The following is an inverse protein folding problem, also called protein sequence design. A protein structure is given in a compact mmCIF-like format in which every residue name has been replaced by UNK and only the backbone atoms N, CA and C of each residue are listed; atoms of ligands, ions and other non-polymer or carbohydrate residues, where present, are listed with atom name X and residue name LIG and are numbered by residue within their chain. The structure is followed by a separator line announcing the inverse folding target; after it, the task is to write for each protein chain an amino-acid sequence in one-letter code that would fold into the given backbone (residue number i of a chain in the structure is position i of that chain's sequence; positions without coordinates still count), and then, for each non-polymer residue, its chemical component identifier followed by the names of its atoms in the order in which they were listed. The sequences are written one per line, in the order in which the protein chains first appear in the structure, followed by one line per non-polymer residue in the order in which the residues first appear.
data_IF_114759942737
#
_entry.id   IF_114759942737
#
_cell.length_a   1.000
_cell.length_b   1.000
_cell.length_c   1.000
_cell.angle_alpha   90.00
_cell.angle_beta   90.00
_cell.angle_gamma   90.00
#
_symmetry.space_group_name_H-M   'P 1'
#
loop_
_entity.id
_entity.type
_entity.pdbx_description
1 polymer ?
#
# COMPACT_ATOMS: atom_id res chain seq x y z
N UNK A 1 23.32 -58.31 -1.51
CA UNK A 1 23.23 -57.90 -2.79
C UNK A 1 22.55 -56.68 -3.48
N UNK A 2 21.50 -56.33 -2.68
CA UNK A 2 20.76 -55.45 -2.33
C UNK A 2 21.86 -53.63 -2.29
N UNK A 3 22.42 -53.61 -1.84
CA UNK A 3 22.91 -52.34 -1.52
C UNK A 3 23.92 -51.53 -2.20
N UNK A 4 24.72 -52.35 -3.30
CA UNK A 4 25.74 -52.29 -4.35
C UNK A 4 24.30 -51.46 -5.50
N UNK A 5 23.07 -52.67 -5.90
CA UNK A 5 22.17 -51.89 -6.90
C UNK A 5 21.58 -50.55 -6.71
N UNK A 6 21.24 -50.30 -5.49
CA UNK A 6 20.69 -48.69 -4.82
C UNK A 6 21.56 -48.03 -5.03
N UNK A 7 22.95 -48.09 -4.79
CA UNK A 7 23.75 -47.44 -5.08
C UNK A 7 23.83 -46.78 -6.83
N UNK A 8 23.74 -47.85 -7.73
CA UNK A 8 24.28 -47.58 -8.88
C UNK A 8 23.34 -46.89 -9.71
N UNK A 9 21.76 -47.24 -8.83
CA UNK A 9 20.97 -46.66 -9.95
C UNK A 9 20.57 -44.48 -8.94
N UNK A 10 21.02 -44.63 -7.86
CA UNK A 10 20.94 -43.48 -7.15
C UNK A 10 22.23 -42.47 -8.15
N UNK A 11 23.93 -42.82 -8.49
CA UNK A 11 24.71 -42.84 -9.04
C UNK A 11 23.95 -42.28 -10.60
N UNK A 12 23.39 -43.25 -11.05
CA UNK A 12 22.55 -42.94 -13.05
C UNK A 12 21.95 -42.01 -12.84
N UNK A 13 20.96 -42.02 -11.83
CA UNK A 13 19.93 -40.70 -11.67
C UNK A 13 20.30 -39.63 -11.61
N UNK A 14 21.49 -39.48 -10.53
CA UNK A 14 22.05 -37.93 -10.52
C UNK A 14 23.10 -37.61 -11.79
N UNK A 15 23.47 -38.16 -12.12
CA UNK A 15 24.46 -38.18 -13.37
C UNK A 15 23.18 -37.93 -14.84
N UNK A 16 22.04 -38.38 -15.20
CA UNK A 16 20.96 -38.31 -15.51
C UNK A 16 20.74 -36.78 -15.51
N UNK A 17 20.74 -36.33 -14.43
CA UNK A 17 19.91 -35.19 -13.50
C UNK A 17 21.20 -33.96 -14.15
N UNK A 18 22.38 -34.52 -13.37
CA UNK A 18 23.26 -33.13 -14.03
C UNK A 18 23.50 -33.06 -15.76
N UNK A 19 23.51 -34.08 -16.62
CA UNK A 19 23.54 -33.97 -17.89
C UNK A 19 21.86 -33.26 -18.51
N UNK A 20 21.23 -33.39 -17.72
CA UNK A 20 19.84 -32.92 -18.15
C UNK A 20 19.69 -30.81 -17.75
N UNK A 21 20.39 -30.84 -16.55
CA UNK A 21 20.94 -29.60 -15.75
C UNK A 21 21.48 -28.52 -17.15
N UNK A 22 22.85 -29.28 -17.09
CA UNK A 22 23.78 -29.32 -18.59
C UNK A 22 23.13 -28.38 -19.78
N UNK A 23 22.18 -29.73 -20.16
CA UNK A 23 21.95 -28.92 -21.49
C UNK A 23 20.34 -27.77 -21.90
N UNK A 24 19.72 -27.72 -20.16
CA UNK A 24 19.14 -26.68 -20.43
C UNK A 24 19.83 -25.71 -19.68
N UNK A 25 20.84 -25.24 -19.20
CA UNK A 25 21.92 -24.11 -18.80
C UNK A 25 22.02 -23.62 -20.29
N UNK A 26 22.58 -24.94 -21.35
CA UNK A 26 23.19 -24.23 -22.30
C UNK A 26 21.71 -23.59 -23.39
N UNK A 27 20.79 -24.14 -23.29
CA UNK A 27 19.58 -23.97 -23.93
C UNK A 27 19.52 -22.60 -23.21
N UNK A 28 19.30 -22.31 -22.54
CA UNK A 28 18.84 -20.84 -21.40
C UNK A 28 20.39 -19.67 -21.94
N UNK A 29 21.42 -20.17 -22.56
CA UNK A 29 22.45 -18.97 -22.59
C UNK A 29 22.51 -18.58 -24.35
N UNK A 30 21.80 -19.58 -24.85
CA UNK A 30 21.38 -19.31 -26.30
C UNK A 30 20.03 -18.53 -26.46
N UNK A 31 19.73 -17.92 -25.71
CA UNK A 31 18.13 -17.53 -25.96
C UNK A 31 18.79 -15.63 -25.78
N UNK A 32 17.88 -14.74 -26.42
CA UNK A 32 17.63 -13.86 -26.14
C UNK A 32 17.58 -13.12 -24.91
N UNK A 33 18.02 -11.81 -24.27
CA UNK A 33 17.96 -11.18 -22.90
C UNK A 33 16.61 -11.14 -22.85
N UNK A 34 15.99 -10.74 -23.61
CA UNK A 34 14.31 -10.29 -23.23
C UNK A 34 13.78 -12.02 -23.12
N UNK A 35 13.79 -12.89 -23.71
CA UNK A 35 13.25 -14.12 -23.91
C UNK A 35 13.54 -14.63 -22.47
N UNK A 36 14.97 -14.90 -21.98
CA UNK A 36 15.39 -15.29 -20.55
C UNK A 36 15.01 -14.42 -19.19
N UNK A 37 14.51 -13.53 -19.35
CA UNK A 37 13.98 -12.89 -18.67
C UNK A 37 12.57 -13.55 -18.16
N UNK A 38 11.47 -13.83 -19.19
CA UNK A 38 10.13 -13.89 -19.09
C UNK A 38 10.32 -15.24 -19.04
N UNK A 39 11.07 -15.96 -19.41
CA UNK A 39 11.24 -17.31 -18.68
C UNK A 39 11.95 -17.61 -17.50
N UNK A 40 12.18 -16.51 -17.02
CA UNK A 40 12.80 -16.67 -14.90
C UNK A 40 11.74 -15.98 -14.50
N UNK A 41 11.02 -15.03 -15.01
CA UNK A 41 9.83 -14.87 -14.40
C UNK A 41 8.96 -15.43 -14.27
N UNK A 42 8.66 -16.29 -15.06
CA UNK A 42 7.68 -17.26 -15.49
C UNK A 42 8.06 -18.92 -14.68
N UNK A 43 9.12 -18.88 -14.44
CA UNK A 43 10.11 -19.67 -13.60
C UNK A 43 9.21 -19.29 -11.63
N UNK A 44 9.77 -18.66 -11.66
CA UNK A 44 9.51 -17.75 -10.32
C UNK A 44 8.49 -17.74 -9.83
N UNK A 45 7.46 -17.39 -10.70
CA UNK A 45 6.14 -17.48 -10.65
C UNK A 45 5.04 -18.82 -10.66
N UNK A 46 5.70 -19.92 -11.20
CA UNK A 46 5.34 -21.55 -10.93
C UNK A 46 6.07 -21.81 -9.65
N UNK A 47 7.42 -21.37 -9.66
CA UNK A 47 7.98 -21.83 -8.09
C UNK A 47 7.19 -21.18 -6.74
N UNK A 48 6.64 -19.97 -6.88
CA UNK A 48 5.99 -19.41 -6.00
C UNK A 48 4.49 -19.69 -5.88
N UNK A 49 4.08 -20.66 -7.18
CA UNK A 49 2.25 -21.06 -7.38
C UNK A 49 2.54 -22.95 -6.68
N UNK A 50 4.15 -23.47 -6.35
CA UNK A 50 4.07 -24.60 -6.42
C UNK A 50 4.26 -25.24 -4.96
N UNK A 51 4.87 -23.58 -4.14
CA UNK A 51 5.23 -23.41 -2.64
C UNK A 51 3.71 -23.31 -1.96
N UNK A 52 2.84 -22.41 -2.65
CA UNK A 52 1.25 -22.28 -2.52
C UNK A 52 0.61 -23.67 -2.77
N UNK A 53 0.77 -24.48 -3.80
CA UNK A 53 0.11 -25.99 -3.44
C UNK A 53 0.50 -26.70 -2.94
N UNK A 54 1.60 -26.65 -1.66
CA UNK A 54 1.80 -26.93 -0.63
C UNK A 54 0.09 -27.05 -0.01
N UNK A 55 -0.55 -27.74 0.01
CA UNK A 55 -2.35 -28.22 0.31
C UNK A 55 -2.45 -27.20 1.40
N UNK A 56 -3.43 -26.66 1.43
CA UNK A 56 -3.27 -25.22 2.08
C UNK A 56 -3.91 -25.29 3.62
N UNK A 57 -3.06 -25.10 4.66
CA UNK A 57 -3.12 -25.94 6.24
C UNK A 57 -3.98 -25.56 6.45
N UNK A 58 -5.20 -26.66 6.79
CA UNK A 58 -6.46 -25.80 7.47
C UNK A 58 -5.58 -26.25 8.75
N UNK A 59 -5.83 -24.80 10.00
CA UNK A 59 -5.84 -24.09 11.37
C UNK A 59 -6.87 -24.53 11.80
N UNK A 60 -7.12 -25.25 13.15
CA UNK A 60 -8.46 -25.60 13.64
C UNK A 60 -8.33 -24.16 14.70
N UNK A 61 -9.40 -23.33 14.64
CA UNK A 61 -9.90 -22.23 15.41
C UNK A 61 -9.02 -22.05 16.77
N UNK A 62 -9.08 -23.15 17.61
CA UNK A 62 -8.77 -23.73 18.91
C UNK A 62 -7.12 -23.39 18.90
N UNK A 63 -5.93 -23.40 17.91
CA UNK A 63 -4.96 -23.69 17.35
C UNK A 63 -4.00 -21.87 17.85
N UNK A 64 -5.38 -20.91 17.16
CA UNK A 64 -4.84 -19.23 16.74
C UNK A 64 -5.93 -18.77 18.09
N UNK A 65 -6.46 -19.54 19.16
CA UNK A 65 -7.00 -18.60 20.21
C UNK A 65 -6.39 -17.26 20.96
N UNK A 66 -5.22 -17.76 21.52
CA UNK A 66 -4.63 -16.70 21.81
C UNK A 66 -4.64 -15.63 20.92
N UNK A 67 -3.94 -15.93 19.53
CA UNK A 67 -4.11 -14.52 18.67
C UNK A 67 -5.53 -13.83 18.55
N UNK A 68 -6.51 -14.54 18.65
CA UNK A 68 -7.83 -14.31 18.29
C UNK A 68 -8.26 -13.76 19.40
N UNK A 69 -8.08 -13.79 21.05
CA UNK A 69 -7.65 -13.26 21.79
C UNK A 69 -7.46 -11.91 22.14
N UNK A 70 -6.21 -11.87 21.75
CA UNK A 70 -5.08 -10.94 21.42
C UNK A 70 -5.44 -9.47 20.66
N UNK A 71 -5.93 -10.16 19.55
CA UNK A 71 -6.86 -9.11 18.45
C UNK A 71 -7.87 -8.85 19.25
N UNK A 72 -9.06 -9.31 19.75
CA UNK A 72 -10.39 -9.02 20.35
C UNK A 72 -10.09 -7.87 21.26
N UNK A 73 -8.75 -8.46 22.49
CA UNK A 73 -8.78 -6.73 23.59
C UNK A 73 -8.83 -5.67 22.77
N UNK A 74 -8.08 -5.66 21.30
CA UNK A 74 -8.03 -4.46 20.63
C UNK A 74 -9.16 -4.01 19.55
N UNK A 75 -10.01 -4.78 19.80
CA UNK A 75 -10.91 -4.44 18.73
C UNK A 75 -12.26 -3.66 18.72
N UNK A 76 -12.33 -2.65 17.98
CA UNK A 76 -12.48 -1.07 18.33
C UNK A 76 -11.22 -0.41 18.49
N UNK A 77 -10.48 -0.72 18.87
CA UNK A 77 -9.20 0.38 19.16
C UNK A 77 -8.04 0.43 17.77
N UNK A 78 -7.43 1.12 18.25
CA UNK A 78 -6.19 1.59 17.01
C UNK A 78 -5.50 0.27 17.65
N UNK A 79 -5.64 -0.78 16.79
CA UNK A 79 -4.72 -2.59 16.90
C UNK A 79 -3.86 -2.54 15.95
N UNK A 80 -3.24 -1.55 14.57
CA UNK A 80 -2.35 -1.47 13.97
C UNK A 80 -1.31 -0.97 14.23
N UNK A 81 -0.11 -0.43 13.15
CA UNK A 81 0.56 0.81 13.47
C UNK A 81 -0.13 2.35 13.10
N UNK A 82 0.23 3.18 14.37
CA UNK A 82 -0.63 4.36 14.36
C UNK A 82 -0.12 5.15 13.12
N UNK A 83 -0.88 6.09 12.42
CA UNK A 83 -0.44 6.74 11.31
C UNK A 83 0.26 7.72 11.30
N UNK A 84 0.02 7.97 13.28
CA UNK A 84 0.50 9.62 13.40
C UNK A 84 -0.58 10.80 13.28
N UNK A 85 -1.54 10.01 12.72
CA UNK A 85 -2.92 10.97 12.93
C UNK A 85 -4.33 10.33 14.30
N UNK A 86 -4.60 10.78 15.26
CA UNK A 86 -5.38 10.49 15.95
C UNK A 86 -6.38 9.72 15.54
N UNK A 87 -7.37 10.97 14.54
CA UNK A 87 -8.29 11.37 13.74
C UNK A 87 -8.65 10.82 13.13
N UNK A 88 -7.04 10.03 12.38
CA UNK A 88 -7.43 9.03 11.03
C UNK A 88 -7.17 7.58 11.64
N UNK A 89 -6.32 7.48 12.83
CA UNK A 89 -6.46 6.42 13.48
C UNK A 89 -8.02 5.83 13.85
N UNK A 90 -8.79 6.68 14.64
CA UNK A 90 -9.44 6.54 15.23
C UNK A 90 -10.58 6.12 14.24
N UNK A 91 -10.81 6.95 12.74
CA UNK A 91 -11.49 6.18 11.52
C UNK A 91 -11.48 4.79 11.30
N UNK A 92 -9.85 4.58 11.18
CA UNK A 92 -9.81 3.45 10.11
C UNK A 92 -8.93 1.62 11.29
N UNK A 93 -8.71 2.38 12.52
CA UNK A 93 -8.05 1.87 13.56
C UNK A 93 -6.55 1.23 13.59
N UNK A 94 -5.62 2.29 13.02
CA UNK A 94 -4.46 2.36 12.36
C UNK A 94 -4.26 0.99 11.23
N UNK A 95 -3.15 0.94 11.06
CA UNK A 95 -2.81 0.18 9.99
C UNK A 95 -1.99 -1.36 10.55
N UNK A 96 -3.23 -2.09 10.03
CA UNK A 96 -3.02 -3.34 10.64
C UNK A 96 -2.36 -4.26 9.40
N UNK A 97 -1.14 -5.10 9.84
CA UNK A 97 -0.63 -6.24 9.06
C UNK A 97 -1.93 -7.14 8.32
N UNK A 98 -1.53 -7.20 6.58
CA UNK A 98 -2.16 -8.04 5.74
C UNK A 98 -3.00 -6.68 4.92
N UNK A 99 -3.35 -5.58 5.66
CA UNK A 99 -3.81 -4.53 5.07
C UNK A 99 -3.38 -4.09 3.85
N UNK A 100 -4.55 -4.07 2.55
CA UNK A 100 -4.13 -2.85 1.69
C UNK A 100 -5.23 -1.49 1.52
N UNK A 101 -4.15 -0.46 1.67
CA UNK A 101 -4.36 1.23 1.69
C UNK A 101 -5.05 1.73 0.62
N UNK A 102 -5.65 2.12 0.26
CA UNK A 102 -5.44 2.74 -1.77
C UNK A 102 -5.87 4.38 -0.58
N UNK A 103 -4.92 5.34 -1.23
CA UNK A 103 -5.16 6.82 -1.52
C UNK A 103 -5.37 7.74 -2.67
N UNK A 104 -6.62 7.63 -3.21
CA UNK A 104 -6.75 8.90 -4.05
C UNK A 104 -6.97 10.06 -4.22
N UNK A 105 -7.52 10.72 -4.91
CA UNK A 105 -7.44 11.88 -5.18
C UNK A 105 -7.19 12.40 -6.45
N UNK A 106 -7.61 14.00 -7.10
CA UNK A 106 -7.25 14.38 -8.45
C UNK A 106 -5.63 14.73 -8.18
N UNK A 107 -5.15 14.89 -9.62
CA UNK A 107 -3.63 15.11 -9.71
C UNK A 107 -3.47 16.64 -8.49
N UNK A 108 -2.06 17.02 -7.79
CA UNK A 108 -1.66 17.83 -7.25
C UNK A 108 -2.60 17.89 -5.65
N UNK A 109 -3.48 17.19 -5.34
CA UNK A 109 -4.65 17.08 -4.12
C UNK A 109 -3.68 16.50 -2.80
N UNK A 110 -2.36 16.28 -3.13
CA UNK A 110 -1.79 16.24 -1.36
C UNK A 110 -1.90 14.39 -1.26
N UNK A 111 -2.25 13.34 -2.78
CA UNK A 111 -2.07 12.33 -2.29
C UNK A 111 -0.83 11.97 -1.53
N UNK A 112 0.37 12.05 -2.63
CA UNK A 112 1.62 11.82 -2.25
C UNK A 112 2.25 12.41 -0.37
N UNK A 113 1.54 13.61 -0.71
CA UNK A 113 1.94 14.30 0.78
C UNK A 113 1.34 13.46 1.80
N UNK A 114 0.12 12.85 1.59
CA UNK A 114 -0.49 12.18 2.53
C UNK A 114 0.48 10.73 3.34
N UNK A 115 0.12 10.32 2.15
CA UNK A 115 1.62 8.89 2.25
C UNK A 115 2.99 9.25 2.93
N UNK A 116 3.58 10.12 2.45
CA UNK A 116 4.90 10.45 3.03
C UNK A 116 4.48 11.04 4.53
N UNK A 117 3.76 12.01 4.99
CA UNK A 117 3.18 12.15 6.47
C UNK A 117 3.23 11.66 6.94
N UNK A 118 2.79 9.99 6.39
CA UNK A 118 2.26 8.90 7.13
C UNK A 118 3.58 8.08 7.51
N UNK A 119 4.68 7.53 6.32
CA UNK A 119 6.03 7.35 6.55
C UNK A 119 6.95 7.79 7.65
N UNK A 120 6.63 9.05 7.31
CA UNK A 120 7.77 9.97 8.29
C UNK A 120 7.43 10.02 9.75
N UNK A 121 5.60 9.79 10.51
CA UNK A 121 5.20 9.57 11.36
C UNK A 121 5.49 8.36 11.82
N UNK A 122 5.73 6.94 11.40
CA UNK A 122 5.90 5.49 11.03
C UNK A 122 7.31 4.98 11.25
N UNK A 123 7.80 6.26 10.54
CA UNK A 123 9.49 5.82 10.26
C UNK A 123 10.14 6.11 12.06
N UNK A 124 9.15 6.80 12.50
CA UNK A 124 10.48 7.23 14.05
C UNK A 124 10.16 5.99 14.98
N UNK A 125 9.20 5.19 14.79
CA UNK A 125 9.18 3.85 15.59
C UNK A 125 9.83 2.51 14.35
N UNK A 126 9.12 2.32 13.52
CA UNK A 126 9.04 1.17 12.49
C UNK A 126 10.21 1.96 11.49
N UNK A 127 10.47 0.70 10.55
CA UNK A 127 11.22 0.63 9.31
C UNK A 127 10.06 0.63 8.62
N UNK A 128 10.49 1.63 7.49
CA UNK A 128 9.05 1.85 6.11
C UNK A 128 10.25 1.88 5.01
N UNK A 129 9.33 0.85 4.06
CA UNK A 129 9.42 0.83 2.90
C UNK A 129 8.62 1.64 1.81
N UNK A 130 9.23 3.01 1.13
CA UNK A 130 9.24 3.48 0.64
C UNK A 130 9.48 3.47 -1.20
N UNK A 131 8.32 3.17 -2.18
CA UNK A 131 8.46 2.70 -3.52
C UNK A 131 7.88 4.04 -4.11
N UNK A 132 9.00 4.92 -5.32
CA UNK A 132 8.74 6.19 -5.48
C UNK A 132 8.77 5.93 -6.76
N UNK A 133 7.47 6.33 -8.03
CA UNK A 133 7.69 5.92 -9.69
C UNK A 133 7.73 6.97 -10.09
N UNK A 134 7.60 8.35 -9.24
CA UNK A 134 6.95 9.49 -9.74
C UNK A 134 7.97 10.78 -9.35
N UNK A 135 9.03 10.28 -8.54
CA UNK A 135 9.77 11.54 -8.16
C UNK A 135 11.54 10.86 -7.88
N UNK A 136 12.22 11.90 -8.33
CA UNK A 136 13.81 10.90 -8.09
C UNK A 136 13.63 11.04 -5.68
N UNK A 137 14.71 10.05 -5.92
CA UNK A 137 14.92 10.03 -4.27
C UNK A 137 15.52 11.87 -3.38
N UNK A 138 16.06 12.26 -4.06
CA UNK A 138 16.51 13.59 -3.29
C UNK A 138 15.49 14.66 -3.60
N UNK A 139 14.39 14.52 -4.38
CA UNK A 139 13.16 15.89 -4.28
C UNK A 139 12.31 15.05 -2.82
N UNK A 140 12.02 13.61 -3.15
CA UNK A 140 11.39 13.02 -1.84
C UNK A 140 12.43 13.28 -0.76
N UNK A 141 13.38 12.76 -0.12
CA UNK A 141 13.89 12.68 0.39
C UNK A 141 13.82 14.15 1.13
N UNK A 142 13.81 15.39 0.62
CA UNK A 142 14.06 16.69 0.30
C UNK A 142 12.48 16.75 1.38
N UNK A 143 11.61 17.02 0.60
CA UNK A 143 10.29 16.53 1.44
C UNK A 143 10.06 16.08 2.91
N UNK A 144 10.62 14.48 3.16
CA UNK A 144 10.46 14.27 4.20
C UNK A 144 11.22 14.83 5.27
N UNK A 145 12.17 15.37 4.96
CA UNK A 145 13.05 16.37 5.52
C UNK A 145 12.55 17.73 6.40
N UNK A 146 11.65 18.59 5.52
CA UNK A 146 10.53 19.64 5.54
C UNK A 146 9.89 18.79 6.78
N UNK A 147 9.05 18.05 5.88
CA UNK A 147 7.72 17.34 6.63
C UNK A 147 8.46 17.05 8.25
N UNK A 148 9.53 16.12 8.61
CA UNK A 148 10.24 15.93 9.77
C UNK A 148 11.17 17.30 10.74
N UNK A 149 10.49 18.76 10.15
CA UNK A 149 11.21 20.10 11.11
C UNK A 149 12.52 19.86 10.77
N UNK A 150 13.26 19.37 9.13
CA UNK A 150 14.56 19.50 9.07
C UNK A 150 15.59 18.53 9.46
N UNK A 151 15.32 17.08 10.02
CA UNK A 151 16.16 15.99 10.35
C UNK A 151 15.63 14.85 9.21
N UNK A 152 16.20 13.96 9.04
CA UNK A 152 16.55 12.59 8.49
C UNK A 152 16.60 11.53 9.27
N UNK A 153 18.20 11.98 10.26
CA UNK A 153 18.50 10.69 10.75
C UNK A 153 17.73 10.20 11.96
N UNK A 154 16.61 10.45 12.03
CA UNK A 154 15.74 9.73 12.76
C UNK A 154 14.55 9.14 12.96
N UNK A 155 14.76 8.73 10.97
CA UNK A 155 13.62 8.35 10.38
C UNK A 155 14.31 7.64 9.79
N UNK A 156 13.27 5.81 10.05
CA UNK A 156 13.72 4.78 9.24
C UNK A 156 13.05 4.51 8.19
N UNK A 157 13.55 5.04 6.80
CA UNK A 157 13.09 4.92 5.71
C UNK A 157 13.76 4.19 4.71
N UNK A 158 13.52 3.03 4.34
CA UNK A 158 14.52 2.36 2.66
C UNK A 158 13.34 2.84 1.97
N UNK A 159 14.27 3.18 0.85
CA UNK A 159 14.15 4.17 0.24
C UNK A 159 14.25 3.92 -1.59
N UNK A 160 13.17 3.34 -2.57
CA UNK A 160 13.56 2.63 -4.40
C UNK A 160 12.83 4.30 -4.79
N UNK A 161 13.37 4.03 -5.83
CA UNK A 161 13.19 5.65 -6.88
C UNK A 161 13.77 4.98 -8.31
N UNK A 162 13.31 3.73 -8.93
CA UNK A 162 13.45 3.80 -10.43
C UNK A 162 12.64 3.88 -11.16
N UNK A 163 12.51 4.56 -11.97
CA UNK A 163 11.61 5.17 -12.89
C UNK A 163 10.60 4.02 -13.93
N UNK A 164 11.45 2.82 -14.13
CA UNK A 164 10.83 1.50 -14.99
C UNK A 164 10.78 0.70 -13.96
N UNK A 165 10.01 0.41 -13.05
CA UNK A 165 9.75 -0.89 -12.31
C UNK A 165 8.68 -1.35 -13.35
N UNK A 166 8.66 -2.91 -13.71
CA UNK A 166 8.17 -3.52 -13.90
C UNK A 166 6.74 -4.15 -12.80
N UNK A 167 5.56 -4.18 -13.13
CA UNK A 167 4.74 -4.17 -11.59
C UNK A 167 5.45 -5.84 -11.16
N UNK A 168 5.87 -6.84 -12.58
CA UNK A 168 6.59 -8.40 -12.21
C UNK A 168 7.75 -8.48 -10.84
N UNK A 169 8.26 -6.99 -10.87
CA UNK A 169 9.36 -6.95 -10.02
C UNK A 169 8.86 -5.94 -8.85
N UNK A 170 7.72 -5.80 -8.76
CA UNK A 170 7.31 -4.99 -7.59
C UNK A 170 7.44 -6.48 -6.11
N UNK A 171 7.12 -7.52 -6.18
CA UNK A 171 7.29 -8.58 -5.24
C UNK A 171 9.15 -9.01 -4.74
N UNK A 172 9.76 -8.87 -5.78
CA UNK A 172 11.10 -8.93 -5.12
C UNK A 172 11.33 -7.73 -4.38
N UNK A 173 11.51 -6.69 -4.84
CA UNK A 173 11.47 -4.96 -4.02
C UNK A 173 10.75 -5.31 -2.58
N UNK A 174 9.68 -5.81 -2.52
CA UNK A 174 9.13 -5.82 -1.23
C UNK A 174 9.19 -6.82 -0.07
N UNK A 175 9.46 -7.73 -1.14
CA UNK A 175 9.96 -8.84 0.11
C UNK A 175 11.77 -8.17 0.46
N UNK A 176 12.45 -8.20 -0.21
CA UNK A 176 13.30 -6.93 0.11
C UNK A 176 13.67 -6.28 1.36
N UNK A 177 12.83 -5.17 0.98
CA UNK A 177 12.37 -4.42 2.05
C UNK A 177 11.91 -4.93 3.77
N UNK A 178 11.20 -5.77 3.35
CA UNK A 178 10.59 -6.75 4.54
C UNK A 178 12.09 -7.77 5.60
N UNK A 179 12.81 -8.05 4.61
CA UNK A 179 14.04 -8.62 4.94
C UNK A 179 15.03 -7.20 5.90
N UNK A 180 14.32 -6.59 5.62
CA UNK A 180 15.68 -5.03 6.06
C UNK A 180 14.41 -4.78 7.36
N UNK A 181 13.58 -5.24 7.90
CA UNK A 181 12.57 -5.23 8.33
C UNK A 181 11.76 -4.19 8.59
N UNK A 182 11.11 -3.85 7.20
CA UNK A 182 9.74 -3.34 7.12
C UNK A 182 8.80 -3.46 7.64
N UNK A 183 7.95 -2.96 8.06
CA UNK A 183 6.67 -2.41 9.40
C UNK A 183 5.51 -2.19 8.03
N UNK A 184 5.71 -1.00 7.82
CA UNK A 184 4.80 -0.49 6.44
C UNK A 184 5.48 -0.64 4.97
N UNK A 185 5.05 -0.80 3.90
CA UNK A 185 5.04 -0.15 2.67
C UNK A 185 4.42 -0.01 2.21
N UNK A 186 4.97 1.41 1.17
CA UNK A 186 4.38 2.57 0.19
C UNK A 186 4.71 2.66 -1.14
N UNK A 187 3.42 2.62 -1.76
CA UNK A 187 3.94 2.81 -2.88
C UNK A 187 3.34 3.89 -3.86
N UNK A 188 4.23 4.96 -4.90
CA UNK A 188 3.67 6.12 -5.03
C UNK A 188 4.38 6.31 -6.33
N UNK A 189 3.50 5.86 -7.41
CA UNK A 189 1.57 5.55 -7.63
C UNK A 189 1.97 4.53 -8.55
N UNK A 190 0.49 3.79 -8.54
CA UNK A 190 -0.13 2.64 -9.28
C UNK A 190 0.57 3.29 -10.73
N UNK A 191 -0.32 4.36 -11.35
CA UNK A 191 -0.43 4.38 -12.70
C UNK A 191 0.95 4.52 -13.91
N UNK A 192 2.18 4.54 -13.01
CA UNK A 192 3.39 4.15 -13.20
C UNK A 192 3.86 2.52 -13.95
N UNK A 193 3.00 1.96 -12.83
CA UNK A 193 3.25 0.50 -13.10
C UNK A 193 1.82 0.10 -14.29
N UNK A 194 1.07 0.80 -13.69
CA UNK A 194 -0.19 0.17 -15.07
C UNK A 194 -0.15 1.09 -16.59
N UNK A 195 0.73 1.76 -16.68
CA UNK A 195 0.84 1.77 -18.46
C UNK A 195 0.73 1.23 -19.44
N UNK A 196 -0.10 1.22 -20.45
CA UNK A 196 -0.06 0.24 -21.09
C UNK A 196 -0.97 -0.84 -21.23
N UNK A 197 -1.72 -1.06 -19.90
CA UNK A 197 -2.20 -1.99 -19.04
C UNK A 197 -3.63 -2.31 -19.72
N UNK A 198 -3.70 -3.87 -19.67
CA UNK A 198 -5.49 -4.25 -20.14
C UNK A 198 -5.77 -3.90 -18.74
N UNK A 199 -7.29 -3.54 -18.46
CA UNK A 199 -8.39 -3.90 -17.85
C UNK A 199 -7.89 -5.37 -16.74
N UNK A 200 -7.65 -6.30 -17.18
CA UNK A 200 -7.82 -7.62 -16.62
C UNK A 200 -5.79 -7.63 -15.96
N UNK A 201 -4.93 -6.81 -16.79
CA UNK A 201 -3.49 -6.41 -15.55
C UNK A 201 -3.91 -5.75 -14.77
N UNK A 202 -4.59 -4.77 -14.88
CA UNK A 202 -4.60 -3.73 -13.57
C UNK A 202 -5.13 -5.18 -12.52
N UNK A 203 -6.29 -5.42 -13.07
CA UNK A 203 -6.79 -6.68 -11.92
C UNK A 203 -5.87 -7.60 -11.32
N UNK A 204 -5.53 -8.07 -12.01
CA UNK A 204 -4.23 -9.03 -11.70
C UNK A 204 -3.08 -8.28 -10.59
N UNK A 205 -2.63 -7.33 -11.20
CA UNK A 205 -1.94 -6.43 -9.81
C UNK A 205 -2.85 -6.03 -8.88
N UNK A 206 -3.45 -5.44 -8.73
CA UNK A 206 -4.69 -5.13 -7.31
C UNK A 206 -4.71 -7.06 -7.02
N UNK A 207 -4.85 -7.83 -6.97
CA UNK A 207 -4.81 -8.88 -6.38
C UNK A 207 -3.66 -9.49 -6.08
N UNK A 208 -2.40 -9.42 -6.57
CA UNK A 208 -1.17 -9.48 -6.28
C UNK A 208 -0.22 -8.75 -4.93
N UNK A 209 -0.81 -6.85 -5.18
CA UNK A 209 -0.98 -5.84 -3.79
C UNK A 209 -1.10 -6.68 -2.94
N UNK A 210 -2.70 -6.95 -2.87
CA UNK A 210 -3.18 -7.50 -2.12
C UNK A 210 -2.71 -8.93 -1.24
N UNK A 211 -2.63 -10.14 -2.30
CA UNK A 211 -1.36 -11.09 -1.93
C UNK A 211 -0.60 -10.97 -1.08
N UNK A 212 0.20 -9.63 -1.52
CA UNK A 212 1.64 -9.52 -0.78
C UNK A 212 1.62 -9.23 0.26
N UNK A 213 0.94 -8.03 0.97
CA UNK A 213 0.30 -7.50 2.10
C UNK A 213 0.02 -8.86 2.95
N UNK A 214 -0.92 -9.29 2.27
CA UNK A 214 -1.19 -10.64 3.65
C UNK A 214 -0.11 -11.80 3.85
N UNK A 215 0.57 -12.24 2.89
CA UNK A 215 1.84 -13.23 3.09
C UNK A 215 2.90 -12.53 3.63
N UNK A 216 3.36 -11.16 3.40
CA UNK A 216 4.17 -10.89 4.36
C UNK A 216 3.71 -10.10 5.81
N UNK A 217 2.61 -10.22 6.06
CA UNK A 217 1.81 -9.41 7.29
C UNK A 217 1.65 -8.03 7.54
N UNK A 218 2.00 -7.18 6.55
CA UNK A 218 2.68 -5.98 6.18
C UNK A 218 1.39 -5.41 5.89
N UNK A 219 1.33 -3.57 6.30
CA UNK A 219 0.05 -3.02 5.94
C UNK A 219 1.12 -1.92 4.71
N UNK A 220 0.39 -2.31 3.23
CA UNK A 220 0.92 -1.94 2.32
C UNK A 220 -0.05 -0.10 1.86
N UNK A 221 -0.01 0.94 1.76
CA UNK A 221 -0.34 2.22 1.04
C UNK A 221 -0.47 1.83 -0.15
N UNK A 222 -1.06 2.55 -0.58
CA UNK A 222 -0.79 2.69 -2.46
C UNK A 222 -1.50 3.82 -3.32
N UNK A 223 -1.27 4.77 -3.62
CA UNK A 223 -1.20 5.71 -4.32
C UNK A 223 -2.14 5.56 -5.37
N UNK A 224 -3.30 6.03 -6.19
CA UNK A 224 -3.72 5.90 -6.85
C UNK A 224 -4.45 6.97 -7.53
N UNK A 225 -4.96 6.99 -8.63
CA UNK A 225 -5.34 8.12 -9.52
C UNK A 225 -6.69 7.75 -9.76
N UNK A 226 -7.63 9.22 -10.40
CA UNK A 226 -8.92 8.84 -10.06
C UNK A 226 -9.16 8.86 -11.53
N UNK A 227 -10.39 7.88 -12.09
CA UNK A 227 -10.65 7.46 -13.23
C UNK A 227 -10.88 9.28 -13.86
N UNK A 228 -10.21 9.18 -15.26
CA UNK A 228 -10.64 10.42 -15.63
C UNK A 228 -12.10 10.31 -16.73
N UNK A 229 -13.09 11.22 -16.64
CA UNK A 229 -14.40 11.13 -17.69
C UNK A 229 -14.07 11.72 -18.83
N UNK A 230 -14.80 11.08 -20.03
CA UNK A 230 -14.65 11.21 -21.56
C UNK A 230 -14.09 13.01 -21.81
N UNK A 231 -13.32 13.21 -21.78
CA UNK A 231 -12.81 14.85 -21.70
C UNK A 231 -11.40 14.98 -21.20
N UNK A 232 -11.01 14.33 -19.84
CA UNK A 232 -9.46 14.38 -19.21
C UNK A 232 -9.70 15.05 -18.34
N UNK A 233 -11.12 15.76 -18.03
CA UNK A 233 -11.38 16.03 -16.47
C UNK A 233 -12.35 15.43 -15.81
N UNK A 234 -12.21 15.27 -14.35
CA UNK A 234 -12.89 14.76 -13.36
C UNK A 234 -13.99 15.98 -13.08
N UNK A 235 -15.32 15.47 -13.47
CA UNK A 235 -16.74 16.57 -13.08
C UNK A 235 -17.22 16.36 -12.17
N UNK A 236 -16.85 15.16 -10.92
CA UNK A 236 -17.95 15.21 -9.63
C UNK A 236 -16.76 16.13 -8.56
N UNK A 237 -17.52 16.34 -7.60
CA UNK A 237 -17.02 17.35 -6.58
C UNK A 237 -15.89 15.79 -5.81
N UNK A 238 -14.87 16.08 -5.25
CA UNK A 238 -14.21 15.13 -4.47
C UNK A 238 -15.07 14.83 -3.19
N UNK A 239 -15.83 15.05 -2.72
CA UNK A 239 -17.11 14.92 -2.02
C UNK A 239 -17.72 13.39 -2.60
N UNK A 240 -18.01 13.46 -3.60
CA UNK A 240 -18.70 12.52 -4.11
C UNK A 240 -17.88 11.01 -4.94
N UNK A 241 -16.56 11.24 -4.56
CA UNK A 241 -15.62 10.29 -4.83
C UNK A 241 -16.25 8.94 -4.20
N UNK A 242 -16.66 7.96 -4.86
CA UNK A 242 -16.05 6.77 -4.24
C UNK A 242 -15.15 5.47 -5.16
N UNK A 243 -15.64 4.31 -4.57
CA UNK A 243 -14.54 3.44 -4.70
C UNK A 243 -14.24 3.34 -6.34
N UNK A 244 -15.55 2.58 -6.98
CA UNK A 244 -15.91 2.64 -8.46
C UNK A 244 -14.97 3.83 -9.02
N UNK A 245 -14.71 4.78 -8.53
CA UNK A 245 -13.84 6.06 -9.19
C UNK A 245 -12.48 5.97 -8.89
N UNK A 246 -11.97 5.17 -8.39
CA UNK A 246 -10.47 4.69 -8.08
C UNK A 246 -9.96 3.51 -9.37
N UNK A 247 -8.84 4.62 -10.14
CA UNK A 247 -8.08 3.84 -10.87
C UNK A 247 -8.75 3.33 -12.43
N UNK A 248 -9.61 3.55 -12.44
CA UNK A 248 -10.58 3.19 -13.54
C UNK A 248 -11.20 1.85 -14.02
N UNK A 249 -11.44 1.21 -13.26
CA UNK A 249 -11.51 -0.21 -12.74
C UNK A 249 -11.85 -0.99 -11.52
N UNK A 250 -13.03 -1.01 -10.99
CA UNK A 250 -13.78 -1.33 -9.70
C UNK A 250 -12.86 -2.71 -9.11
N UNK A 251 -12.08 -3.19 -9.79
CA UNK A 251 -11.11 -4.78 -9.13
C UNK A 251 -10.32 -3.77 -8.16
N UNK A 252 -9.45 -2.91 -8.01
CA UNK A 252 -8.40 -2.57 -6.70
C UNK A 252 -9.33 -1.38 -5.77
N UNK A 253 -10.56 -0.96 -5.62
CA UNK A 253 -11.60 -0.89 -4.85
C UNK A 253 -12.20 -1.89 -4.56
N UNK A 254 -12.14 -2.99 -4.84
CA UNK A 254 -12.42 -4.18 -4.47
C UNK A 254 -11.52 -5.01 -3.33
N UNK A 255 -10.65 -5.46 -3.97
CA UNK A 255 -9.27 -5.98 -3.36
C UNK A 255 -8.94 -4.89 -1.96
N UNK A 256 -8.93 -3.95 -1.71
CA UNK A 256 -8.73 -2.89 -0.83
C UNK A 256 -9.16 -3.45 0.37
N UNK A 257 -8.37 -2.95 1.76
CA UNK A 257 -9.46 -3.53 2.85
C UNK A 257 -9.74 -1.68 3.28
N UNK A 258 -9.23 -0.88 2.90
CA UNK A 258 -9.34 0.75 2.85
C UNK A 258 -9.04 1.45 2.19
N UNK A 259 -10.15 2.47 1.58
CA UNK A 259 -9.51 3.38 0.60
C UNK A 259 -10.20 4.55 1.31
N UNK A 260 -9.47 5.66 0.93
CA UNK A 260 -9.44 7.05 0.61
C UNK A 260 -9.21 8.22 0.31
N UNK A 261 -9.78 9.30 -0.15
CA UNK A 261 -9.57 9.99 -0.71
C UNK A 261 -8.76 11.04 -0.14
N UNK A 262 -8.01 11.81 -0.80
CA UNK A 262 -7.50 13.19 -0.58
C UNK A 262 -7.65 14.42 -0.50
N UNK A 263 -7.46 15.52 -0.64
CA UNK A 263 -8.51 16.59 -1.06
C UNK A 263 -7.73 18.15 -0.88
N UNK A 264 -7.09 19.22 -1.14
CA UNK A 264 -7.11 20.55 -0.79
C UNK A 264 -8.04 21.49 -1.14
N UNK A 265 -9.02 20.84 -1.44
CA UNK A 265 -10.16 21.66 -1.61
C UNK A 265 -11.87 21.08 -0.55
N UNK A 266 -11.88 22.16 0.00
CA UNK A 266 -13.50 22.20 0.76
C UNK A 266 -14.16 21.68 0.79
N UNK A 267 -15.56 20.90 1.30
CA UNK A 267 -16.33 20.46 1.07
C UNK A 267 -17.73 21.52 -0.16
N UNK A 268 -17.18 22.32 -0.58
CA UNK A 268 -18.10 23.01 -1.56
C UNK A 268 -17.15 23.27 -2.75
N UNK A 269 -15.83 22.39 -3.19
CA UNK A 269 -15.10 22.17 -3.68
C UNK A 269 -14.10 23.51 -4.16
N UNK A 270 -14.24 24.11 -3.05
CA UNK A 270 -12.88 25.55 -3.08
C UNK A 270 -11.74 24.82 -2.77
N UNK A 271 -10.77 25.61 -3.64
CA UNK A 271 -8.91 25.67 -3.23
C UNK A 271 -8.91 26.21 -1.60
N UNK A 272 -8.49 25.76 -0.82
CA UNK A 272 -7.66 26.15 0.51
C UNK A 272 -6.43 26.34 0.78
N UNK A 273 -5.49 26.82 0.89
CA UNK A 273 -4.15 26.98 0.96
C UNK A 273 -3.44 26.58 2.65
N UNK A 274 -3.98 26.39 2.97
CA UNK A 274 -3.75 26.02 4.49
C UNK A 274 -4.83 24.83 5.38
N UNK A 275 -5.46 24.15 4.14
CA UNK A 275 -6.30 22.91 5.00
C UNK A 275 -6.32 22.08 3.81
N UNK A 276 -6.29 20.79 4.37
CA UNK A 276 -6.03 19.78 3.92
C UNK A 276 -6.94 18.36 4.55
N UNK A 277 -7.98 17.77 3.57
CA UNK A 277 -9.12 17.07 3.97
C UNK A 277 -8.65 15.70 3.58
N UNK A 278 -9.20 14.88 4.13
CA UNK A 278 -9.46 13.12 4.07
C UNK A 278 -10.57 12.30 3.94
N UNK A 279 -10.99 11.81 3.01
CA UNK A 279 -12.60 10.99 3.18
C UNK A 279 -12.30 9.40 2.92
N UNK A 280 -12.85 8.97 4.59
CA UNK A 280 -12.67 7.69 3.98
C UNK A 280 -13.66 6.88 3.51
N UNK A 281 -13.53 6.38 2.05
CA UNK A 281 -14.80 5.57 1.34
C UNK A 281 -14.75 3.99 1.38
N UNK A 282 -13.91 3.42 1.88
CA UNK A 282 -14.25 2.31 2.48
C UNK A 282 -13.71 2.22 3.65
N UNK A 283 -13.94 1.01 4.86
CA UNK A 283 -13.18 0.40 5.62
C UNK A 283 -13.84 -0.69 6.02
N UNK A 284 -13.13 -2.03 6.18
CA UNK A 284 -13.67 -3.49 6.51
C UNK A 284 -13.68 -3.99 7.32
N UNK A 285 -12.20 -3.36 8.42
CA UNK A 285 -11.93 -3.69 9.62
C UNK A 285 -12.99 -2.79 10.78
N UNK A 286 -12.88 -1.40 10.68
CA UNK A 286 -13.98 -0.51 11.22
C UNK A 286 -15.50 -0.65 10.55
N UNK A 287 -16.65 -0.35 11.47
CA UNK A 287 -17.85 0.33 10.87
C UNK A 287 -17.41 1.77 10.50
N UNK A 288 -18.01 2.40 9.07
CA UNK A 288 -17.62 3.57 8.53
C UNK A 288 -19.13 4.27 8.78
N UNK A 289 -18.78 5.84 9.65
CA UNK A 289 -20.08 6.23 9.36
C UNK A 289 -20.21 7.16 8.46
N UNK A 290 -21.03 7.18 7.70
CA UNK A 290 -20.90 7.51 6.54
C UNK A 290 -21.32 9.19 6.71
N UNK A 291 -21.70 9.60 7.41
CA UNK A 291 -21.77 10.36 7.78
C UNK A 291 -20.78 11.70 8.02
N UNK A 292 -20.29 10.88 8.96
CA UNK A 292 -18.98 11.35 9.46
C UNK A 292 -17.46 11.44 8.94
N UNK A 293 -17.55 10.26 7.54
CA UNK A 293 -16.32 9.97 7.21
C UNK A 293 -15.29 11.02 6.59
N UNK A 294 -15.35 12.45 6.91
CA UNK A 294 -14.21 13.52 6.21
C UNK A 294 -13.75 13.90 7.29
N UNK A 295 -12.43 13.86 7.29
CA UNK A 295 -11.40 14.34 8.25
C UNK A 295 -10.89 15.92 7.66
N UNK A 296 -10.56 16.76 8.69
CA UNK A 296 -10.02 18.20 8.40
C UNK A 296 -8.65 18.15 8.77
N UNK A 297 -7.54 18.56 8.29
CA UNK A 297 -6.27 18.79 8.93
C UNK A 297 -5.74 20.42 8.38
N UNK A 298 -4.50 20.73 9.18
CA UNK A 298 -4.33 21.98 8.90
C UNK A 298 -2.49 21.09 8.08
N UNK A 299 -2.58 22.24 6.80
CA UNK A 299 -1.73 21.83 5.91
C UNK A 299 -0.71 23.33 5.57
N UNK A 300 0.95 23.05 5.57
CA UNK A 300 1.82 24.19 5.49
C UNK A 300 2.97 23.22 4.61
N UNK A 301 2.36 23.45 2.98
CA UNK A 301 3.42 23.47 2.06
C UNK A 301 3.35 22.00 1.64
N UNK A 302 3.13 20.53 2.19
CA UNK A 302 3.27 19.74 2.47
C UNK A 302 3.19 18.92 3.59
N UNK A 303 3.44 19.55 4.73
CA UNK A 303 3.26 18.76 6.10
C UNK A 303 1.61 18.99 6.32
N UNK A 304 1.11 17.61 6.97
CA UNK A 304 -0.25 17.56 7.45
C UNK A 304 -0.46 18.01 8.77
N UNK A 305 -1.14 18.48 9.37
CA UNK A 305 -0.62 18.74 10.80
C UNK A 305 -2.36 18.36 11.59
N UNK A 306 -2.91 17.81 12.18
CA UNK A 306 -3.59 17.60 12.82
C UNK A 306 -4.38 18.80 13.72
N UNK A 307 -5.37 18.79 13.69
CA UNK A 307 -6.13 19.86 14.50
C UNK A 307 -6.71 19.55 15.38
N UNK A 308 -6.55 20.29 16.95
CA UNK A 308 -7.04 19.93 18.22
C UNK A 308 -8.46 19.90 17.97
N UNK A 309 -9.01 19.11 19.25
CA UNK A 309 -10.42 19.50 19.00
C UNK A 309 -10.91 20.85 19.07
N UNK A 310 -9.92 21.26 20.15
CA UNK A 310 -10.62 23.09 21.00
C UNK A 310 -9.53 24.15 19.94
N UNK A 311 -9.83 23.77 18.64
CA UNK A 311 -8.98 24.52 17.48
C UNK A 311 -10.20 25.32 17.01
N UNK A 312 -10.36 26.89 17.22
CA UNK A 312 -11.32 27.94 16.67
C UNK A 312 -10.32 28.78 16.11
N UNK A 313 -10.68 28.56 14.66
CA UNK A 313 -10.21 29.52 13.37
C UNK A 313 -10.29 30.83 13.62
N UNK A 314 -9.33 31.51 13.28
CA UNK A 314 -8.70 33.08 13.61
C UNK A 314 -9.88 33.84 13.30
N UNK A 315 -10.62 33.37 12.23
CA UNK A 315 -11.01 34.88 11.26
C UNK A 315 -12.42 33.95 10.37
N UNK A 316 -12.96 32.51 10.68
CA UNK A 316 -14.21 32.23 10.01
C UNK A 316 -15.40 32.40 11.05
N UNK A 317 -16.73 33.03 10.87
CA UNK A 317 -17.87 33.23 10.94
C UNK A 317 -18.33 32.02 10.34
N UNK A 318 -18.49 31.36 11.46
CA UNK A 318 -18.91 29.78 11.29
C UNK A 318 -20.51 30.08 10.76
N UNK A 319 -20.91 30.02 9.97
CA UNK A 319 -22.53 30.00 9.37
C UNK A 319 -22.77 28.78 9.91
N UNK A 320 -24.00 28.82 10.10
CA UNK A 320 -24.70 28.24 10.47
C UNK A 320 -25.21 26.98 9.42
N UNK A 321 -24.57 25.46 9.41
CA UNK A 321 -24.68 24.71 8.61
C UNK A 321 -23.05 23.97 8.14
N UNK A 322 -22.09 24.75 9.07
CA UNK A 322 -20.70 23.86 8.78
C UNK A 322 -20.43 22.59 9.53
N UNK A 323 -19.84 21.63 9.12
CA UNK A 323 -19.37 20.09 9.19
C UNK A 323 -19.59 19.94 10.53
N UNK A 324 -20.03 18.48 10.78
CA UNK A 324 -20.39 18.44 12.05
C UNK A 324 -18.56 17.47 12.31
N UNK A 325 -18.07 18.22 13.46
CA UNK A 325 -16.95 17.83 14.34
C UNK A 325 -16.95 16.82 14.41
N UNK A 326 -15.93 15.93 14.39
CA UNK A 326 -15.68 14.30 14.62
C UNK A 326 -16.07 14.38 15.87
N UNK A 327 -17.10 14.23 16.43
CA UNK A 327 -17.52 13.62 17.77
C UNK A 327 -16.54 13.05 18.47
N UNK A 328 -15.55 13.04 18.90
CA UNK A 328 -15.44 11.92 19.92
C UNK A 328 -16.02 10.76 20.80
N UNK A 329 -16.23 9.51 20.47
CA UNK A 329 -17.09 8.71 21.10
C UNK A 329 -15.80 8.98 22.68
N UNK A 330 -16.77 9.87 23.26
CA UNK A 330 -16.20 9.33 25.04
C UNK A 330 -17.06 7.86 25.15
N UNK A 331 -15.87 7.04 26.27
CA UNK A 331 -15.84 5.78 26.97
C UNK A 331 -17.00 5.41 26.82
#
# INVERSE_FOLDING_TARGET
MDKKVERSESEAKKERTEYQAKQVVKHLSELEPETLEDLTIGAETELANRETEDKGTWTHITEITEEINEASKLWGKVSGISTGYPSLDAMIGGLKPGELLLVGGETNNGKSALAQNIAVNVAKEHTVGFITLEMLKTEAGSRLKYMNGGKLDDLDIMFQSEYQIDYRHLEPLFANAIEYGAKLMILDYLQYLGRGMTLDEVAKMSKMMKAMALKYKVPFIVIVSLRKSDGGKFKRKWTDIEVEDLMGTSAIGYDADIAMVASRKNLENEFESDRFYVKVIKSRNMPLDYDNRFLEFGWDNTRIIEIPEDWIPKDSEIKDGDIPVVKQYKD
#
